data_IF_653206310114
#
_entry.id   IF_653206310114
#
_cell.length_a   1.000
_cell.length_b   1.000
_cell.length_c   1.000
_cell.angle_alpha   90.00
_cell.angle_beta   90.00
_cell.angle_gamma   90.00
#
_symmetry.space_group_name_H-M   'P 1'
#
loop_
_entity.id
_entity.type
_entity.pdbx_description
1 polymer ?
#
# COMPACT_ATOMS: atom_id res chain seq x y z
N UNK A 1 -13.89 0.93 3.01
CA UNK A 1 -13.46 2.17 4.01
C UNK A 1 -14.83 2.82 2.95
N UNK A 2 -15.11 3.43 4.31
CA UNK A 2 -16.99 4.64 3.70
C UNK A 2 -16.27 6.33 3.77
N UNK A 3 -16.36 7.10 2.68
CA UNK A 3 -16.26 8.51 3.39
C UNK A 3 -17.26 9.24 2.76
N UNK A 4 -18.17 9.94 2.78
CA UNK A 4 -19.19 10.40 2.66
C UNK A 4 -20.41 9.31 1.70
N UNK A 5 -20.86 10.07 1.15
CA UNK A 5 -21.64 8.73 0.15
C UNK A 5 -21.04 7.59 -0.80
N UNK A 6 -19.50 7.52 -0.60
CA UNK A 6 -18.92 6.26 -1.45
C UNK A 6 -18.15 5.25 -0.63
N UNK A 7 -18.41 4.16 -0.79
CA UNK A 7 -17.60 3.30 -0.22
C UNK A 7 -16.28 2.60 -1.49
N UNK A 8 -14.70 2.86 -0.68
CA UNK A 8 -13.78 2.48 -1.62
C UNK A 8 -13.74 0.73 -1.47
N UNK A 9 -13.25 0.29 -2.51
CA UNK A 9 -12.85 -1.26 -2.63
C UNK A 9 -11.83 -1.42 -3.70
N UNK A 10 -10.94 -2.63 -2.81
CA UNK A 10 -9.83 -2.78 -3.85
C UNK A 10 -10.62 -4.37 -4.48
N UNK A 11 -10.55 -5.11 -5.66
CA UNK A 11 -11.51 -5.37 -6.56
C UNK A 11 -10.96 -6.96 -6.51
N UNK A 12 -9.52 -7.28 -5.66
CA UNK A 12 -8.65 -8.65 -5.53
C UNK A 12 -8.25 -9.38 -6.59
N UNK A 13 -8.09 -8.06 -7.98
CA UNK A 13 -7.56 -8.41 -9.30
C UNK A 13 -6.46 -8.69 -9.11
N UNK A 14 -6.05 -10.49 -9.55
CA UNK A 14 -4.46 -10.52 -9.37
C UNK A 14 -4.41 -11.67 -10.25
N UNK A 15 -3.45 -12.22 -10.08
CA UNK A 15 -2.98 -13.77 -10.74
C UNK A 15 -4.00 -14.85 -10.56
N UNK A 16 -3.95 -15.63 -11.89
CA UNK A 16 -4.86 -16.84 -11.88
C UNK A 16 -4.18 -17.85 -10.78
N UNK A 17 -5.08 -19.29 -11.28
CA UNK A 17 -4.43 -20.63 -10.19
C UNK A 17 -3.16 -21.02 -10.67
N UNK A 18 -2.94 -20.47 -12.27
CA UNK A 18 -1.22 -21.14 -12.31
C UNK A 18 0.05 -20.03 -11.65
N UNK A 19 -0.48 -19.04 -11.15
CA UNK A 19 0.56 -17.80 -10.56
C UNK A 19 1.75 -17.27 -11.13
N UNK A 20 1.14 -17.30 -12.99
CA UNK A 20 2.08 -16.74 -13.95
C UNK A 20 1.38 -15.35 -14.74
N UNK A 21 -0.56 -15.74 -14.60
CA UNK A 21 -0.79 -15.02 -15.81
C UNK A 21 -2.10 -13.80 -14.72
N UNK A 22 -2.15 -12.78 -14.78
CA UNK A 22 -3.22 -11.55 -14.54
C UNK A 22 -4.44 -11.92 -15.68
N UNK A 23 -4.91 -12.49 -15.27
CA UNK A 23 -6.55 -12.57 -16.55
C UNK A 23 -6.92 -11.46 -17.36
N UNK A 24 -7.04 -10.36 -16.04
CA UNK A 24 -7.62 -8.84 -16.55
C UNK A 24 -6.81 -8.18 -15.87
N UNK A 25 -5.79 -7.75 -16.91
CA UNK A 25 -4.40 -6.84 -16.00
C UNK A 25 -5.04 -5.27 -16.54
N UNK A 26 -6.39 -5.45 -17.56
CA UNK A 26 -6.58 -3.66 -17.49
C UNK A 26 -7.88 -3.38 -16.91
N UNK A 27 -8.60 -4.64 -16.39
CA UNK A 27 -9.80 -4.30 -14.63
C UNK A 27 -9.01 -3.50 -13.94
N UNK A 28 -9.98 -2.73 -13.37
CA UNK A 28 -9.59 -1.78 -12.26
C UNK A 28 -9.18 -2.22 -10.87
N UNK A 29 -8.04 -2.01 -10.01
CA UNK A 29 -7.88 -2.61 -9.36
C UNK A 29 -8.24 -2.19 -7.71
N UNK A 30 -9.01 -0.70 -8.01
CA UNK A 30 -9.47 -0.42 -6.74
C UNK A 30 -10.69 0.60 -7.45
N UNK A 31 -11.36 0.76 -6.62
CA UNK A 31 -12.92 1.18 -7.47
C UNK A 31 -13.88 2.06 -6.03
N UNK A 32 -14.48 3.21 -6.43
CA UNK A 32 -15.32 3.82 -5.88
C UNK A 32 -16.68 3.39 -6.02
N UNK A 33 -18.07 3.05 -4.91
CA UNK A 33 -18.62 3.04 -5.45
C UNK A 33 -19.84 3.52 -4.46
N UNK A 34 -21.52 4.09 -5.06
CA UNK A 34 -22.20 4.62 -4.40
C UNK A 34 -22.84 3.88 -3.42
N UNK A 35 -22.22 3.99 -1.87
CA UNK A 35 -23.11 3.02 -1.18
C UNK A 35 -24.65 2.70 -1.07
N UNK A 36 -25.17 3.79 -1.56
CA UNK A 36 -26.44 3.43 -1.49
C UNK A 36 -27.38 2.58 -2.64
N UNK A 37 -26.71 2.81 -3.94
CA UNK A 37 -27.10 2.30 -4.90
C UNK A 37 -26.09 1.31 -5.47
N UNK A 38 -24.47 1.08 -4.77
CA UNK A 38 -23.90 0.15 -5.36
C UNK A 38 -23.35 0.55 -7.27
N UNK A 39 -23.47 1.75 -7.69
CA UNK A 39 -23.25 1.88 -8.90
C UNK A 39 -21.92 2.55 -8.97
N UNK A 40 -20.78 1.85 -10.16
CA UNK A 40 -19.79 2.37 -9.90
C UNK A 40 -19.61 4.36 -9.91
N UNK A 41 -18.67 4.32 -9.06
CA UNK A 41 -18.42 6.05 -8.42
C UNK A 41 -17.87 6.10 -9.14
N UNK A 42 -16.51 5.86 -9.37
CA UNK A 42 -15.24 6.01 -10.25
C UNK A 42 -14.01 4.34 -9.65
N UNK A 43 -13.06 4.56 -10.87
CA UNK A 43 -12.18 3.81 -10.93
C UNK A 43 -10.57 4.22 -11.12
N UNK A 44 -9.94 3.72 -10.50
CA UNK A 44 -8.18 4.15 -10.31
C UNK A 44 -8.00 4.15 -11.88
N UNK A 45 -6.93 5.10 -12.25
CA UNK A 45 -6.29 5.93 -13.20
C UNK A 45 -4.82 5.15 -13.20
N UNK A 46 -4.48 4.60 -12.27
CA UNK A 46 -3.34 3.93 -12.05
C UNK A 46 -2.76 2.23 -13.11
N UNK A 47 -3.41 2.18 -13.25
CA UNK A 47 -3.55 0.59 -14.06
C UNK A 47 -2.41 -0.11 -13.51
N UNK A 48 -2.76 -0.56 -12.54
CA UNK A 48 -1.89 -1.33 -10.93
C UNK A 48 -2.16 -3.02 -11.68
N UNK A 49 -3.11 -3.32 -12.44
CA UNK A 49 -3.33 -4.51 -12.74
C UNK A 49 -1.97 -5.32 -13.42
N UNK A 50 -2.02 -4.75 -14.58
CA UNK A 50 -0.67 -4.96 -15.33
C UNK A 50 0.75 -5.20 -14.42
N UNK A 51 1.09 -4.79 -13.66
CA UNK A 51 1.79 -5.00 -12.60
C UNK A 51 2.43 -5.55 -11.71
N UNK A 52 0.75 -6.35 -11.12
CA UNK A 52 0.60 -6.96 -10.03
C UNK A 52 1.42 -7.99 -9.83
N UNK A 53 1.84 -8.50 -8.40
CA UNK A 53 3.04 -9.94 -8.39
C UNK A 53 2.19 -11.10 -8.10
N UNK A 54 1.12 -11.08 -7.25
CA UNK A 54 0.55 -11.70 -7.02
C UNK A 54 -0.85 -11.16 -6.91
N UNK A 55 -1.08 -10.90 -5.74
CA UNK A 55 -2.99 -10.18 -5.68
C UNK A 55 -2.94 -9.03 -4.85
N UNK A 56 -3.96 -8.92 -4.64
CA UNK A 56 -4.26 -7.19 -3.96
C UNK A 56 -5.20 -7.49 -3.00
N UNK A 57 -4.75 -7.28 -1.41
CA UNK A 57 -5.27 -7.87 -0.34
C UNK A 57 -5.49 -6.42 0.28
N UNK A 58 -5.16 -5.10 0.17
CA UNK A 58 -5.17 -4.33 1.06
C UNK A 58 -6.13 -3.85 1.67
N UNK A 59 -6.47 -3.42 2.26
CA UNK A 59 -7.89 -2.03 2.61
C UNK A 59 -7.70 -0.72 2.35
N UNK A 60 -8.09 -0.04 2.00
CA UNK A 60 -7.97 1.63 1.94
C UNK A 60 -7.98 2.14 3.39
N UNK A 61 -7.57 3.10 3.32
CA UNK A 61 -7.72 4.50 4.12
C UNK A 61 -7.70 5.83 3.79
N UNK A 62 -8.34 6.56 4.94
CA UNK A 62 -8.67 8.00 4.13
C UNK A 62 -7.80 8.88 5.28
N UNK A 63 -7.29 9.84 4.68
CA UNK A 63 -6.88 11.03 5.59
C UNK A 63 -7.24 12.70 4.82
N UNK A 64 -7.33 13.67 5.41
CA UNK A 64 -7.46 15.09 4.94
C UNK A 64 -5.81 15.90 4.88
N UNK A 65 -5.56 16.27 3.77
CA UNK A 65 -4.46 16.62 3.72
C UNK A 65 -4.98 17.69 2.88
N UNK A 66 -4.48 19.04 3.54
CA UNK A 66 -5.12 20.09 3.27
C UNK A 66 -6.34 20.38 3.35
N UNK A 67 -6.51 20.83 2.14
CA UNK A 67 -8.13 20.90 2.15
C UNK A 67 -8.94 19.90 1.50
N UNK A 68 -8.07 18.72 0.93
CA UNK A 68 -8.83 17.69 0.03
C UNK A 68 -8.27 16.73 1.33
N UNK A 69 -9.68 15.24 0.47
CA UNK A 69 -9.75 14.12 1.02
C UNK A 69 -9.08 13.83 -0.06
N UNK A 70 -7.60 12.70 0.78
CA UNK A 70 -7.18 11.86 -0.30
C UNK A 70 -7.57 10.36 0.35
N UNK A 71 -7.51 9.78 -0.60
CA UNK A 71 -8.02 7.72 -0.36
C UNK A 71 -6.40 6.66 -0.26
N UNK A 72 -6.00 6.18 0.47
CA UNK A 72 -4.31 5.42 0.19
C UNK A 72 -4.89 4.52 0.10
N UNK A 73 -4.16 3.61 -0.77
CA UNK A 73 -4.15 2.33 -1.16
C UNK A 73 -2.53 1.46 -1.25
N UNK A 74 -2.37 0.47 -0.80
CA UNK A 74 -1.47 -0.92 -0.78
C UNK A 74 -1.53 -1.37 -2.25
N UNK A 75 -1.09 -2.29 -3.21
CA UNK A 75 -0.75 -2.33 -4.49
C UNK A 75 0.22 -3.27 -4.63
N UNK A 76 -1.07 -4.51 -4.96
CA UNK A 76 -0.16 -5.86 -5.12
C UNK A 76 1.27 -5.73 -6.18
N UNK A 77 1.28 -4.67 -6.98
CA UNK A 77 2.66 -4.00 -7.88
C UNK A 77 3.65 -3.32 -6.33
N UNK A 78 3.63 -3.30 -5.50
CA UNK A 78 4.69 -3.06 -4.54
C UNK A 78 4.35 -1.35 -4.02
N UNK A 79 3.04 -0.93 -5.21
CA UNK A 79 3.53 0.73 -5.06
C UNK A 79 2.46 0.83 -3.74
N UNK A 80 2.79 1.72 -2.75
CA UNK A 80 1.53 2.79 -2.54
C UNK A 80 0.89 3.94 -3.36
N UNK A 81 -0.52 3.88 -3.44
CA UNK A 81 -1.26 4.78 -4.01
C UNK A 81 -1.87 6.07 -2.84
N UNK A 82 -2.15 7.26 -3.37
CA UNK A 82 -3.04 7.96 -3.19
C UNK A 82 -3.89 8.46 -4.11
N UNK A 83 -4.97 8.53 -3.92
CA UNK A 83 -5.69 8.81 -5.13
C UNK A 83 -6.91 10.57 -4.29
N UNK A 84 -7.22 11.09 -5.46
CA UNK A 84 -8.19 12.24 -4.54
C UNK A 84 -9.81 11.52 -4.37
N UNK A 85 -10.51 11.58 -3.22
CA UNK A 85 -11.33 10.90 -2.68
C UNK A 85 -12.82 10.89 -3.92
N UNK A 86 -12.80 12.32 -4.58
CA UNK A 86 -13.71 12.65 -5.46
C UNK A 86 -13.35 12.08 -6.72
N UNK A 87 -13.93 11.00 -7.95
CA UNK A 87 -13.79 11.17 -8.46
C UNK A 87 -14.16 11.98 -10.05
N UNK A 88 -13.13 11.98 -10.85
CA UNK A 88 -13.40 13.36 -11.80
C UNK A 88 -13.63 12.84 -13.10
N UNK A 89 -14.60 13.32 -13.98
CA UNK A 89 -14.70 12.82 -14.82
C UNK A 89 -14.22 13.34 -16.58
N UNK A 90 -13.57 11.88 -16.86
CA UNK A 90 -12.85 12.24 -18.18
C UNK A 90 -13.09 11.30 -19.41
N UNK A 91 -13.91 12.41 -20.61
CA UNK A 91 -14.76 11.38 -21.31
C UNK A 91 -15.95 10.87 -20.75
N UNK A 92 -16.42 9.74 -20.88
CA UNK A 92 -17.38 8.50 -20.38
C UNK A 92 -16.81 7.81 -19.42
N UNK A 93 -15.83 8.04 -18.31
CA UNK A 93 -15.30 6.91 -17.66
C UNK A 93 -15.23 8.40 -16.32
N UNK A 94 -15.44 7.42 -14.91
CA UNK A 94 -15.35 8.45 -13.45
C UNK A 94 -14.31 8.15 -13.65
N UNK A 95 -12.87 9.01 -12.82
CA UNK A 95 -11.57 8.43 -12.41
C UNK A 95 -11.59 8.68 -11.08
N UNK A 96 -10.66 7.69 -9.83
CA UNK A 96 -10.51 8.14 -8.95
C UNK A 96 -8.86 8.38 -9.32
N UNK A 97 -8.37 10.51 -9.45
CA UNK A 97 -7.13 10.67 -9.84
C UNK A 97 -6.28 10.78 -8.88
N UNK A 98 -5.20 9.38 -9.22
CA UNK A 98 -3.58 9.54 -8.75
C UNK A 98 -2.70 10.75 -8.23
N UNK A 99 -3.25 11.30 -6.86
CA UNK A 99 -2.56 12.76 -6.89
C UNK A 99 -1.04 12.18 -6.82
N UNK A 100 -0.36 10.95 -5.86
CA UNK A 100 1.05 10.66 -5.90
C UNK A 100 0.75 8.74 -5.63
N UNK A 101 2.09 8.32 -6.20
CA UNK A 101 2.52 7.41 -6.30
C UNK A 101 4.12 6.87 -5.75
N UNK A 102 4.29 5.78 -4.83
CA UNK A 102 5.62 5.62 -4.50
C UNK A 102 5.61 4.05 -4.55
N UNK A 103 7.14 3.73 -5.08
CA UNK A 103 7.15 2.25 -4.98
C UNK A 103 8.40 2.34 -3.90
N UNK A 104 7.62 1.34 -2.82
CA UNK A 104 8.15 0.58 -1.66
C UNK A 104 9.17 0.39 -1.49
N UNK A 105 9.09 -0.78 -2.78
CA UNK A 105 10.67 -1.75 -3.18
C UNK A 105 12.01 -0.86 -3.17
N UNK A 106 12.93 -1.04 -2.61
CA UNK A 106 14.08 -0.33 -2.39
C UNK A 106 14.94 -0.90 -3.74
N UNK A 107 15.50 -0.81 -4.81
CA UNK A 107 16.68 -1.16 -5.66
C UNK A 107 17.45 -2.99 -5.18
N UNK A 108 17.71 -2.99 -4.09
CA UNK A 108 18.17 -4.51 -3.58
C UNK A 108 17.17 -5.57 -3.28
N UNK A 109 15.82 -5.31 -2.88
CA UNK A 109 14.92 -5.98 -3.39
C UNK A 109 14.18 -6.32 -4.85
N UNK A 110 14.67 -5.78 -5.81
CA UNK A 110 14.08 -6.01 -6.92
C UNK A 110 15.25 -6.67 -7.59
N UNK A 111 17.09 -6.24 -7.46
CA UNK A 111 17.91 -7.05 -8.35
C UNK A 111 18.77 -7.87 -7.48
N UNK A 112 19.58 -8.81 -7.40
CA UNK A 112 20.32 -9.69 -7.29
C UNK A 112 21.41 -9.52 -7.91
N UNK A 113 23.16 -9.45 -7.47
CA UNK A 113 23.51 -9.70 -8.69
C UNK A 113 23.48 -9.67 -9.91
N UNK A 114 23.14 -7.95 -9.57
CA UNK A 114 22.75 -7.38 -11.48
C UNK A 114 21.43 -8.18 -12.43
N UNK A 115 20.83 -8.95 -12.03
CA UNK A 115 19.68 -9.83 -12.22
C UNK A 115 18.12 -9.56 -11.54
N UNK A 116 17.36 -9.06 -12.38
CA UNK A 116 15.57 -9.12 -11.60
C UNK A 116 15.36 -10.49 -11.16
N UNK A 117 15.50 -10.07 -9.59
CA UNK A 117 14.55 -11.07 -8.50
C UNK A 117 13.15 -11.57 -8.93
N UNK A 118 12.71 -12.74 -9.17
CA UNK A 118 11.71 -13.32 -9.51
C UNK A 118 10.87 -13.48 -8.23
N UNK A 119 9.75 -12.82 -8.30
CA UNK A 119 8.52 -12.96 -7.00
C UNK A 119 7.82 -14.36 -7.31
N UNK A 120 7.73 -15.54 -6.01
CA UNK A 120 8.31 -15.07 -4.79
C UNK A 120 9.39 -15.30 -4.78
N UNK A 121 10.18 -14.76 -4.08
CA UNK A 121 11.25 -14.81 -3.29
C UNK A 121 11.24 -14.16 -1.43
N UNK A 122 12.52 -15.11 -0.95
CA UNK A 122 13.34 -14.31 0.49
C UNK A 122 13.55 -12.91 0.46
N UNK A 123 14.41 -12.97 -0.72
CA UNK A 123 15.01 -11.52 -1.39
C UNK A 123 13.94 -10.22 -1.37
N UNK A 124 12.72 -10.50 -1.57
CA UNK A 124 11.50 -9.69 -2.33
C UNK A 124 11.80 -9.57 -4.22
N UNK A 125 11.17 -9.15 -4.79
CA UNK A 125 10.44 -7.80 -4.43
C UNK A 125 9.18 -8.15 -3.49
N UNK A 126 8.04 -7.19 -2.77
CA UNK A 126 7.51 -7.56 -1.88
C UNK A 126 5.59 -6.58 -2.72
N UNK A 127 4.62 -7.11 -1.84
CA UNK A 127 3.29 -6.76 -2.08
C UNK A 127 2.98 -5.80 -0.85
N UNK A 128 2.38 -4.95 -0.76
CA UNK A 128 0.84 -4.37 0.08
C UNK A 128 -0.05 -4.91 0.26
N UNK A 129 -0.41 -5.37 1.45
CA UNK A 129 -0.80 -6.56 1.76
C UNK A 129 -1.42 -5.82 3.38
N UNK A 130 -1.06 -4.83 3.74
CA UNK A 130 -1.30 -4.40 4.61
C UNK A 130 -2.31 -2.63 4.59
N UNK A 131 -3.17 -2.97 4.90
CA UNK A 131 -3.64 -1.52 5.15
C UNK A 131 -2.96 0.13 5.39
N UNK A 132 -2.27 0.57 4.41
CA UNK A 132 -2.03 2.45 4.42
C UNK A 132 -2.61 2.61 5.89
N UNK A 133 -1.53 3.44 6.70
CA UNK A 133 -2.22 4.21 8.39
C UNK A 133 -2.14 5.86 7.64
N UNK A 134 -3.38 6.63 7.52
CA UNK A 134 -2.96 8.09 7.97
C UNK A 134 -3.04 8.61 8.83
N UNK A 135 -1.85 9.50 9.53
CA UNK A 135 -1.69 9.72 10.74
C UNK A 135 -0.97 11.11 10.95
N UNK A 136 -1.14 12.02 11.13
CA UNK A 136 -0.43 13.52 11.17
C UNK A 136 0.09 13.85 10.31
N UNK A 137 -0.49 13.92 8.65
CA UNK A 137 0.09 14.37 7.23
C UNK A 137 0.93 13.35 6.58
N UNK A 138 0.32 12.08 7.52
CA UNK A 138 1.57 10.68 6.82
C UNK A 138 0.84 9.50 6.75
N UNK A 139 1.36 8.84 5.88
CA UNK A 139 0.95 7.52 5.52
C UNK A 139 1.83 6.74 6.12
N UNK A 140 1.65 5.49 6.52
CA UNK A 140 2.45 4.93 7.23
C UNK A 140 1.94 2.95 6.77
N UNK A 141 3.33 2.62 5.75
CA UNK A 141 2.64 1.31 5.24
C UNK A 141 4.02 0.08 5.49
N UNK A 142 3.34 -0.81 5.78
CA UNK A 142 4.10 -2.04 5.79
C UNK A 142 4.17 -2.90 4.86
N UNK A 143 4.97 -3.31 3.94
CA UNK A 143 5.38 -4.75 3.14
C UNK A 143 5.70 -6.04 3.14
N UNK A 144 4.79 -6.76 2.28
CA UNK A 144 5.83 -8.17 2.62
C UNK A 144 5.36 -9.01 1.65
N UNK A 145 5.06 -10.37 1.30
CA UNK A 145 4.03 -11.28 0.75
C UNK A 145 3.51 -11.92 1.43
N UNK A 146 2.62 -12.43 0.55
CA UNK A 146 1.34 -13.58 1.34
C UNK A 146 2.09 -14.32 2.15
N UNK A 147 1.33 -14.92 2.80
CA UNK A 147 1.65 -16.27 4.14
C UNK A 147 2.38 -17.39 3.40
N UNK A 148 2.13 -17.70 2.56
CA UNK A 148 2.72 -18.78 1.64
C UNK A 148 3.65 -19.01 1.18
N UNK A 149 4.35 -17.59 1.42
CA UNK A 149 5.99 -17.45 0.84
C UNK A 149 6.52 -17.10 2.14
N UNK A 150 6.07 -17.67 3.14
CA UNK A 150 7.15 -17.75 4.60
C UNK A 150 7.87 -16.15 4.80
N UNK A 151 9.00 -16.87 5.57
CA UNK A 151 9.10 -15.31 6.08
C UNK A 151 10.54 -14.80 4.96
N UNK A 152 11.09 -13.41 4.86
CA UNK A 152 11.44 -12.94 3.94
C UNK A 152 11.82 -11.30 4.35
N UNK A 153 12.39 -10.11 3.67
CA UNK A 153 12.72 -9.09 4.21
C UNK A 153 11.56 -8.56 3.71
N UNK A 154 11.06 -7.36 4.92
CA UNK A 154 10.08 -6.68 4.93
C UNK A 154 10.58 -4.74 4.92
N UNK A 155 9.99 -4.18 4.74
CA UNK A 155 9.88 -2.63 5.86
C UNK A 155 9.06 -2.26 6.02
N UNK A 156 8.92 -1.63 6.61
CA UNK A 156 7.85 -0.36 6.84
C UNK A 156 8.21 1.48 6.46
N UNK A 157 7.66 2.07 6.54
CA UNK A 157 7.62 3.15 5.70
C UNK A 157 6.96 4.13 6.46
N UNK A 158 7.40 5.55 6.42
CA UNK A 158 6.17 6.61 6.85
C UNK A 158 6.45 7.93 5.57
N UNK A 159 5.53 7.74 4.72
CA UNK A 159 5.23 8.24 3.64
C UNK A 159 4.74 10.15 4.09
N UNK A 160 5.23 11.23 3.45
CA UNK A 160 4.83 11.84 3.45
C UNK A 160 3.45 12.58 2.32
N UNK A 161 2.45 12.56 3.25
CA UNK A 161 0.75 12.11 2.40
C UNK A 161 0.97 13.50 1.46
N UNK A 162 1.97 14.53 1.67
CA UNK A 162 1.10 16.05 0.89
C UNK A 162 1.86 16.31 -0.25
N UNK A 163 2.86 15.21 -0.59
CA UNK A 163 3.67 14.80 -2.38
C UNK A 163 2.88 14.54 -3.35
N UNK A 164 3.26 15.11 -4.44
CA UNK A 164 2.58 14.75 -5.68
C UNK A 164 3.27 14.51 -6.77
N UNK A 165 2.65 13.31 -7.33
CA UNK A 165 3.49 12.83 -8.47
C UNK A 165 3.94 11.41 -7.98
N UNK A 166 5.17 10.35 -8.95
CA UNK A 166 6.03 9.68 -8.37
C UNK A 166 7.03 10.41 -7.35
N UNK A 167 6.28 10.28 -6.34
CA UNK A 167 7.63 10.20 -4.69
C UNK A 167 8.45 9.55 -4.49
N UNK A 168 8.77 8.21 -5.55
CA UNK A 168 9.79 7.06 -4.84
C UNK A 168 11.17 8.11 -4.78
N UNK A 169 11.30 8.97 -5.18
CA UNK A 169 12.63 9.63 -4.90
C UNK A 169 13.00 10.68 -3.26
N UNK A 170 11.48 11.05 -3.12
CA UNK A 170 10.96 12.17 -2.25
C UNK A 170 10.62 11.86 -0.88
N UNK A 171 9.42 11.38 -1.11
CA UNK A 171 7.92 11.33 -0.55
C UNK A 171 8.55 10.04 0.67
N UNK A 172 9.63 9.69 1.10
CA UNK A 172 9.76 8.72 2.51
C UNK A 172 10.71 9.37 2.77
N UNK A 173 9.96 9.26 4.50
CA UNK A 173 10.16 10.76 5.92
C UNK A 173 11.59 9.68 6.30
N UNK A 174 10.85 8.32 6.57
CA UNK A 174 11.96 7.32 7.38
C UNK A 174 11.03 6.41 7.26
N UNK A 175 12.44 5.49 7.19
CA UNK A 175 12.07 3.50 6.85
C UNK A 175 12.60 3.02 7.69
N UNK A 176 12.13 1.87 8.12
CA UNK A 176 12.39 0.89 9.49
C UNK A 176 12.34 -0.62 8.21
N UNK A 177 14.35 -1.30 8.77
CA UNK A 177 14.39 -2.17 7.74
C UNK A 177 14.92 -3.29 8.58
N UNK A 178 14.53 -3.67 9.83
CA UNK A 178 14.68 -4.09 10.69
C UNK A 178 13.24 -5.94 10.78
N UNK A 179 12.52 -4.87 10.45
CA UNK A 179 11.33 -5.83 10.31
C UNK A 179 10.96 -6.86 9.09
N UNK A 180 11.21 -8.03 9.53
CA UNK A 180 10.75 -9.06 8.23
C UNK A 180 8.92 -8.62 7.36
N UNK A 181 8.74 -9.43 6.79
CA UNK A 181 7.79 -9.23 6.08
C UNK A 181 6.40 -9.19 7.07
N UNK A 182 5.77 -8.35 6.24
CA UNK A 182 4.70 -8.51 7.30
C UNK A 182 3.87 -7.78 6.22
N UNK A 183 2.52 -8.13 6.79
CA UNK A 183 0.82 -7.90 6.41
C UNK A 183 -0.19 -7.55 7.22
N UNK A 184 0.28 -7.09 8.58
CA UNK A 184 -0.41 -6.15 9.70
C UNK A 184 -0.23 -5.08 9.46
N UNK A 185 -1.45 -4.44 9.63
CA UNK A 185 -2.13 -2.99 9.78
C UNK A 185 -0.89 -2.32 11.14
N UNK A 186 -0.56 -1.18 10.84
CA UNK A 186 0.22 -0.68 12.15
C UNK A 186 -1.13 0.15 12.32
N UNK A 187 -0.20 0.19 14.45
CA UNK A 187 -1.86 0.83 14.91
C UNK A 187 -0.58 2.09 15.76
N UNK A 188 -1.03 3.63 15.77
CA UNK A 188 -0.44 4.70 16.40
C UNK A 188 -1.16 4.99 17.46
N UNK A 189 -0.94 5.23 18.51
CA UNK A 189 -1.69 5.69 20.12
C UNK A 189 -1.32 7.63 19.47
N UNK A 190 -2.12 8.41 20.18
CA UNK A 190 -1.80 10.03 19.76
C UNK A 190 -0.95 10.41 20.46
N UNK A 191 -0.31 10.00 21.37
CA UNK A 191 1.48 9.69 21.75
C UNK A 191 2.02 10.16 21.01
N UNK A 192 2.10 8.87 19.82
CA UNK A 192 2.60 8.92 18.49
C UNK A 192 3.60 7.56 18.81
N UNK A 193 3.20 6.75 19.32
CA UNK A 193 3.64 5.03 19.64
C UNK A 193 3.06 4.62 18.07
N UNK A 194 3.62 4.50 17.37
CA UNK A 194 3.58 2.86 16.33
C UNK A 194 3.83 1.29 16.90
N UNK A 195 3.22 0.49 16.51
CA UNK A 195 3.08 -0.71 16.63
C UNK A 195 3.01 -1.66 15.49
N UNK A 196 3.82 -2.56 15.23
CA UNK A 196 3.60 -3.37 13.94
C UNK A 196 4.36 -4.73 14.33
N UNK A 197 3.46 -5.95 13.82
CA UNK A 197 4.54 -7.33 13.86
C UNK A 197 4.39 -7.63 12.52
N UNK A 198 5.24 -8.83 12.69
CA UNK A 198 6.10 -9.50 11.54
C UNK A 198 5.52 -11.05 11.42
N UNK A 199 6.15 -11.59 10.24
CA UNK A 199 5.66 -13.10 10.51
C UNK A 199 6.70 -13.52 11.04
N UNK A 200 7.84 -13.40 11.65
CA UNK A 200 8.84 -13.64 12.64
C UNK A 200 8.61 -13.76 13.75
N UNK A 201 7.53 -13.49 14.13
CA UNK A 201 6.57 -13.62 15.64
C UNK A 201 7.21 -11.91 16.69
N UNK A 202 7.89 -10.89 15.83
CA UNK A 202 8.13 -10.08 16.54
C UNK A 202 6.78 -8.72 16.67
N UNK A 203 6.71 -8.03 17.43
CA UNK A 203 5.98 -6.99 17.59
C UNK A 203 7.00 -5.89 17.89
N UNK A 204 6.74 -4.85 17.14
CA UNK A 204 7.89 -3.13 17.54
C UNK A 204 7.38 -2.52 17.83
N UNK A 205 7.81 -1.92 18.68
CA UNK A 205 7.26 -0.34 19.07
C UNK A 205 8.06 0.92 18.31
N UNK A 206 7.69 1.82 17.72
CA UNK A 206 8.69 2.43 17.33
C UNK A 206 8.13 3.88 17.58
N UNK A 207 9.05 5.38 17.15
CA UNK A 207 8.30 6.65 17.22
C UNK A 207 7.55 6.77 15.75
N UNK A 208 6.30 7.13 16.05
CA UNK A 208 5.86 7.40 14.57
C UNK A 208 6.52 8.63 13.92
N UNK A 209 7.31 9.68 14.67
CA UNK A 209 7.30 11.15 13.94
C UNK A 209 8.98 10.28 13.15
N UNK A 210 9.61 9.51 13.99
CA UNK A 210 11.30 9.65 13.67
C UNK A 210 11.31 8.64 12.64
N UNK A 211 10.55 7.01 13.35
CA UNK A 211 11.24 5.77 13.22
C UNK A 211 11.74 5.24 14.16
N UNK A 212 12.58 5.89 15.49
CA UNK A 212 13.07 5.14 16.20
C UNK A 212 12.78 4.07 16.90
N UNK A 213 13.46 2.91 17.08
CA UNK A 213 12.60 2.01 17.84
C UNK A 213 12.84 2.33 19.16
N UNK A 214 11.70 1.76 19.78
CA UNK A 214 11.88 1.66 21.09
C UNK A 214 11.94 0.43 21.95
N UNK A 215 11.21 -0.62 21.61
CA UNK A 215 11.43 -2.09 22.25
C UNK A 215 10.81 -2.57 20.97
N UNK A 216 11.20 -3.87 20.64
CA UNK A 216 10.64 -5.19 20.34
C UNK A 216 10.55 -6.30 21.17
N UNK A 217 9.25 -6.52 20.76
CA UNK A 217 8.61 -7.96 21.79
C UNK A 217 8.85 -9.25 20.67
N UNK A 218 9.34 -10.30 21.82
CA UNK A 218 9.15 -11.86 20.65
C UNK A 218 8.12 -12.45 21.29
N UNK A 219 6.92 -12.72 20.73
CA UNK A 219 5.53 -12.88 20.86
C UNK A 219 5.50 -14.90 20.50
#
# INVERSE_FOLDING_TARGET
LTLGDLVYVCTSNGQDWTHVNVPSPLSPSFVALNKHTGELAGEDDAEIGSRIFHGQWSSPSAGQVGDKWLVFFGGGDGYCYAFDAKPVREDDIDFLKTVWKIDTNPPEYKTKDGKPIKYPSPDGPNEINATPVFWNNRVYVAQGQDPEHGEGVGRLLCIDASQKGDITKTGIIWSYQKINRSISTVSITPEGLLFIADFSGFLYCLDAETGQEHWIHDM
#
